data_IF_316466670665
#
_entry.id   IF_316466670665
#
_cell.length_a   1.000
_cell.length_b   1.000
_cell.length_c   1.000
_cell.angle_alpha   90.00
_cell.angle_beta   90.00
_cell.angle_gamma   90.00
#
_symmetry.space_group_name_H-M   'P 1'
#
loop_
_entity.id
_entity.type
_entity.pdbx_description
1 polymer ?
#
# COMPACT_ATOMS: atom_id res chain seq x y z
N UNK A 1 -7.59 9.90 -18.67
CA UNK A 1 -6.10 8.93 -18.50
C UNK A 1 -5.64 9.30 -17.87
N UNK A 2 -5.12 8.05 -16.69
CA UNK A 2 -3.77 8.18 -15.88
C UNK A 2 -2.55 8.45 -16.78
N UNK A 3 -1.79 8.59 -16.24
CA UNK A 3 -0.40 9.02 -16.45
C UNK A 3 0.96 8.72 -15.13
N UNK A 4 1.47 7.27 -15.25
CA UNK A 4 2.37 6.95 -14.22
C UNK A 4 3.24 8.69 -13.84
N UNK A 5 4.35 7.93 -12.38
CA UNK A 5 4.86 9.09 -12.44
C UNK A 5 6.13 8.94 -12.88
N UNK A 6 6.78 10.12 -12.84
CA UNK A 6 8.02 10.01 -13.96
C UNK A 6 9.07 9.12 -12.88
N UNK A 7 10.28 7.76 -13.42
CA UNK A 7 10.54 7.39 -12.78
C UNK A 7 12.01 7.64 -11.43
N UNK A 8 12.46 9.10 -11.47
CA UNK A 8 12.58 9.93 -10.60
C UNK A 8 12.18 10.59 -9.04
N UNK A 9 10.71 10.19 -9.38
CA UNK A 9 9.99 10.92 -9.08
C UNK A 9 8.64 9.54 -7.83
N UNK A 10 9.12 7.87 -8.40
CA UNK A 10 9.02 7.12 -8.11
C UNK A 10 9.44 6.51 -6.65
N UNK A 11 10.89 6.92 -6.97
CA UNK A 11 11.92 6.36 -5.75
C UNK A 11 11.93 7.14 -4.17
N UNK A 12 11.16 8.02 -4.54
CA UNK A 12 10.73 8.96 -3.26
C UNK A 12 9.36 8.79 -2.91
N UNK A 13 8.59 8.71 -4.14
CA UNK A 13 7.45 8.14 -3.63
C UNK A 13 6.99 7.19 -2.55
N UNK A 14 7.49 6.11 -2.77
CA UNK A 14 7.21 4.66 -2.49
C UNK A 14 7.85 4.69 -1.01
N UNK A 15 8.96 5.13 -0.84
CA UNK A 15 9.28 5.25 0.95
C UNK A 15 8.20 5.79 1.92
N UNK A 16 7.73 6.97 0.89
CA UNK A 16 6.70 7.83 1.57
C UNK A 16 5.43 7.40 1.53
N UNK A 17 5.23 6.58 1.28
CA UNK A 17 3.91 5.93 0.99
C UNK A 17 3.84 4.59 2.35
N UNK A 18 5.12 4.54 2.37
CA UNK A 18 5.55 3.17 3.65
C UNK A 18 5.74 3.50 4.75
N UNK A 19 6.07 4.98 4.81
CA UNK A 19 6.26 5.35 6.37
C UNK A 19 4.42 6.34 6.69
N UNK A 20 3.96 6.72 5.45
CA UNK A 20 2.53 7.11 5.51
C UNK A 20 1.40 5.53 6.13
N UNK A 21 1.79 4.37 5.43
CA UNK A 21 1.38 3.26 6.01
C UNK A 21 1.32 3.02 7.10
N UNK A 22 2.45 3.12 7.34
CA UNK A 22 3.14 3.26 9.02
C UNK A 22 2.50 3.87 9.89
N UNK A 23 2.15 5.22 9.70
CA UNK A 23 1.75 6.10 10.90
C UNK A 23 0.07 6.25 11.07
N UNK A 24 -0.64 5.74 9.96
CA UNK A 24 -1.85 5.18 10.01
C UNK A 24 -2.68 4.64 11.06
N UNK A 25 -3.05 4.84 11.76
CA UNK A 25 -3.18 4.02 12.80
C UNK A 25 -4.60 2.91 12.63
N UNK A 26 -5.56 3.20 11.32
CA UNK A 26 -6.74 2.12 11.53
C UNK A 26 -5.96 1.45 10.18
N UNK A 27 -6.37 0.14 10.57
CA UNK A 27 -5.94 -0.89 9.42
C UNK A 27 -6.97 -0.95 7.86
N UNK A 28 -7.76 -0.57 8.43
CA UNK A 28 -8.80 -0.07 6.90
C UNK A 28 -8.55 0.89 6.40
N UNK A 29 -8.10 1.48 6.91
CA UNK A 29 -7.60 3.07 6.50
C UNK A 29 -6.16 3.03 5.73
N UNK A 30 -5.23 1.81 6.01
CA UNK A 30 -3.93 1.86 6.09
C UNK A 30 -4.42 0.77 4.23
N UNK A 31 -5.25 -0.03 4.59
CA UNK A 31 -5.05 -0.85 3.17
C UNK A 31 -5.92 -0.53 1.96
N UNK A 32 -6.85 0.53 2.24
CA UNK A 32 -7.38 1.32 1.23
C UNK A 32 -6.86 2.64 0.72
N UNK A 33 -5.99 3.49 1.23
CA UNK A 33 -5.23 4.28 1.05
C UNK A 33 -4.06 4.07 0.70
N UNK A 34 -3.31 2.56 1.11
CA UNK A 34 -1.96 1.91 0.45
C UNK A 34 -2.44 1.12 -0.88
N UNK A 35 -3.13 0.63 -1.08
CA UNK A 35 -3.57 -0.09 -2.22
C UNK A 35 -3.75 1.19 -3.39
N UNK A 36 -4.64 2.06 -2.73
CA UNK A 36 -4.90 3.18 -4.08
C UNK A 36 -4.13 4.17 -4.30
N UNK A 37 -3.18 4.50 -3.34
CA UNK A 37 -1.85 5.17 -3.84
C UNK A 37 -0.60 4.34 -4.56
N UNK A 38 -0.80 3.47 -3.92
CA UNK A 38 0.41 2.27 -4.28
C UNK A 38 0.00 1.89 -6.26
N UNK A 39 -1.06 1.67 -6.43
CA UNK A 39 -1.53 1.48 -7.84
C UNK A 39 -1.67 3.08 -8.83
N UNK A 40 -1.64 3.78 -8.02
CA UNK A 40 -1.49 5.37 -8.42
C UNK A 40 -0.17 5.44 -8.89
N UNK A 41 0.94 5.08 -7.94
CA UNK A 41 2.22 5.40 -8.27
C UNK A 41 3.07 4.22 -9.54
N UNK A 42 2.50 3.16 -9.52
CA UNK A 42 2.85 2.60 -10.48
C UNK A 42 4.72 2.41 -10.89
N UNK A 43 4.68 1.73 -10.00
CA UNK A 43 6.06 1.53 -9.99
C UNK A 43 6.65 0.45 -10.78
N UNK A 44 5.91 -0.13 -10.98
CA UNK A 44 6.56 -1.31 -11.85
C UNK A 44 5.94 -1.05 -13.49
N UNK A 45 6.64 -1.91 -14.43
CA UNK A 45 5.96 -1.76 -15.65
C UNK A 45 4.79 -2.58 -15.57
N UNK A 46 4.82 -3.84 -15.34
CA UNK A 46 3.49 -4.26 -15.37
C UNK A 46 3.02 -5.02 -13.54
N UNK A 47 2.01 -5.71 -12.90
CA UNK A 47 1.80 -6.09 -11.68
C UNK A 47 1.36 -5.38 -10.90
N UNK A 48 0.79 -3.91 -10.92
CA UNK A 48 0.53 -2.95 -9.68
C UNK A 48 -0.47 -3.08 -9.24
N UNK A 49 -1.48 -3.52 -10.04
CA UNK A 49 -2.95 -3.93 -9.41
C UNK A 49 -2.93 -5.81 -8.50
N UNK A 50 -1.96 -6.67 -8.92
CA UNK A 50 -1.69 -7.85 -8.74
C UNK A 50 -0.83 -7.58 -7.02
N UNK A 51 -0.02 -6.74 -7.08
CA UNK A 51 0.69 -6.15 -5.66
C UNK A 51 -0.10 -5.26 -4.92
N UNK A 52 -0.90 -4.03 -5.34
CA UNK A 52 -1.14 -3.72 -4.68
C UNK A 52 -2.57 -4.13 -3.60
N UNK A 53 -3.39 -5.24 -4.91
CA UNK A 53 -4.33 -6.14 -3.83
C UNK A 53 -3.68 -6.96 -2.56
N UNK A 54 -2.47 -7.52 -3.24
CA UNK A 54 -1.84 -8.13 -1.81
C UNK A 54 -1.33 -7.62 -0.93
N UNK A 55 -0.92 -6.01 -1.09
CA UNK A 55 -0.84 -5.30 -0.08
C UNK A 55 -2.09 -5.33 0.92
N UNK A 56 -2.97 -4.91 0.01
CA UNK A 56 -4.44 -4.95 1.07
C UNK A 56 -4.60 -6.19 1.96
N UNK A 57 -4.27 -7.04 1.25
CA UNK A 57 -5.24 -8.26 1.96
C UNK A 57 -3.67 -8.86 2.97
N UNK A 58 -2.69 -8.58 2.52
CA UNK A 58 -1.41 -8.44 3.71
C UNK A 58 -2.27 -7.41 4.56
N UNK A 59 -2.12 -6.31 4.48
CA UNK A 59 -2.32 -5.15 6.22
C UNK A 59 -3.76 -6.17 6.62
N UNK A 60 -4.64 -6.14 5.93
CA UNK A 60 -6.05 -6.93 6.63
C UNK A 60 -5.87 -8.43 7.30
N UNK A 61 -4.56 -9.10 6.52
CA UNK A 61 -4.44 -10.52 7.27
C UNK A 61 -3.93 -10.02 8.54
N UNK A 62 -3.09 -9.48 8.70
CA UNK A 62 -2.16 -9.23 9.60
C UNK A 62 -2.64 -8.32 11.24
N UNK A 63 -3.21 -7.52 10.45
CA UNK A 63 -4.38 -6.66 11.60
C UNK A 63 -4.94 -7.86 12.20
N UNK A 64 -6.05 -8.82 11.35
CA UNK A 64 -7.19 -10.09 12.03
C UNK A 64 -6.01 -10.74 12.72
N UNK A 65 -4.62 -11.14 12.51
CA UNK A 65 -3.94 -11.97 13.46
C UNK A 65 -3.32 -11.40 14.36
N UNK A 66 -3.34 -10.25 14.89
CA UNK A 66 -2.78 -9.54 16.30
C UNK A 66 -3.99 -9.54 17.18
N UNK A 67 -5.46 -9.53 16.29
CA UNK A 67 -6.38 -9.66 17.17
C UNK A 67 -7.25 -10.73 18.11
N UNK A 68 -5.96 -12.14 17.48
CA UNK A 68 -5.75 -13.21 18.06
C UNK A 68 -5.44 -13.27 18.28
N UNK A 69 -3.98 -13.04 18.53
CA UNK A 69 -3.08 -13.31 19.86
C UNK A 69 -2.94 -12.60 20.97
N UNK A 70 -3.94 -11.55 21.32
CA UNK A 70 -4.53 -11.19 22.49
C UNK A 70 -5.39 -11.87 23.73
N UNK A 71 -5.58 -13.36 23.08
CA UNK A 71 -6.36 -14.13 23.76
C UNK A 71 -5.42 -15.24 24.81
#
# INVERSE_FOLDING_TARGET
MHTPLNHEVVRDAIPALFELIRSEDDAGVRAVLGHFIFVYIHPYVDGNARIGRFLKARILYLWKRRQKTEV
#
